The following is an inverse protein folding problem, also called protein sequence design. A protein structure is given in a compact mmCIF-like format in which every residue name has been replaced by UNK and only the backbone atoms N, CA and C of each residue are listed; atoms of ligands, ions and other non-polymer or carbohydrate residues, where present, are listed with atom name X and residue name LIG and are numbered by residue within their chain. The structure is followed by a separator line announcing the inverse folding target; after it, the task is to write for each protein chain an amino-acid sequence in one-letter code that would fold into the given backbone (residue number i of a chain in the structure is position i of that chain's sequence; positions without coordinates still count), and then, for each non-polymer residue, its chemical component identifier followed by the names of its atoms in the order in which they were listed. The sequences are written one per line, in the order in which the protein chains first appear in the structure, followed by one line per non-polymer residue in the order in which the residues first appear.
data_IF_663067330244
#
_entry.id   IF_663067330244
#
_cell.length_a   1.000
_cell.length_b   1.000
_cell.length_c   1.000
_cell.angle_alpha   90.00
_cell.angle_beta   90.00
_cell.angle_gamma   90.00
#
_symmetry.space_group_name_H-M   'P 1'
#
loop_
_entity.id
_entity.type
_entity.pdbx_description
1 polymer ?
#
# COMPACT_ATOMS: atom_id res chain seq x y z
N UNK A 1 28.05 25.35 -15.77
CA UNK A 1 28.28 24.05 -15.60
C UNK A 1 28.31 23.69 -14.18
N UNK A 2 27.53 23.31 -13.52
CA UNK A 2 27.40 22.69 -11.79
C UNK A 2 26.23 21.68 -12.04
N UNK A 3 27.19 20.24 -12.06
CA UNK A 3 25.93 19.26 -11.82
C UNK A 3 25.73 18.64 -10.27
N UNK A 4 24.59 18.98 -10.23
CA UNK A 4 24.42 18.25 -8.58
C UNK A 4 24.25 17.68 -9.21
N UNK A 5 25.14 16.56 -8.11
CA UNK A 5 25.62 14.99 -7.99
C UNK A 5 24.55 15.13 -6.47
N UNK A 6 23.30 14.72 -6.73
CA UNK A 6 22.46 14.01 -5.58
C UNK A 6 21.68 13.21 -5.98
N UNK A 7 22.09 12.46 -6.60
CA UNK A 7 21.73 10.94 -6.75
C UNK A 7 21.72 9.76 -5.75
N UNK A 8 21.59 10.18 -4.34
CA UNK A 8 21.71 9.10 -3.51
C UNK A 8 20.16 8.46 -3.69
N UNK A 9 20.96 7.22 -4.38
CA UNK A 9 19.94 6.08 -4.53
C UNK A 9 19.35 5.19 -3.13
N UNK A 10 18.46 5.43 -2.74
CA UNK A 10 17.68 5.13 -1.43
C UNK A 10 17.45 3.30 -1.19
N UNK A 11 18.68 2.54 -0.55
CA UNK A 11 18.98 1.55 -0.59
C UNK A 11 17.71 1.08 -0.29
N UNK A 12 17.27 -0.21 -0.60
CA UNK A 12 16.45 -1.79 0.15
C UNK A 12 16.26 -1.16 1.74
N UNK A 13 15.16 -0.91 2.15
CA UNK A 13 14.84 -0.79 3.66
C UNK A 13 14.45 -2.16 4.10
N UNK A 14 14.69 -2.57 5.11
CA UNK A 14 14.42 -3.54 6.02
C UNK A 14 13.95 -3.20 7.05
N UNK A 15 13.05 -3.30 7.85
CA UNK A 15 11.94 -3.10 8.96
C UNK A 15 11.91 -4.75 9.66
N UNK A 16 11.64 -4.42 11.13
CA UNK A 16 11.12 -5.44 11.46
C UNK A 16 10.27 -5.14 12.68
N UNK A 17 8.78 -5.52 12.71
CA UNK A 17 8.23 -5.77 13.59
C UNK A 17 8.02 -7.29 14.40
N UNK A 18 7.93 -7.10 15.69
CA UNK A 18 7.83 -8.00 16.71
C UNK A 18 6.35 -7.76 17.38
N UNK A 19 5.71 -8.78 16.65
CA UNK A 19 4.08 -8.85 17.37
C UNK A 19 4.14 -8.94 19.04
N UNK A 20 2.58 -9.11 19.35
CA UNK A 20 3.00 -8.84 21.08
C UNK A 20 2.74 -10.27 21.54
N UNK A 21 3.37 -10.29 22.65
CA UNK A 21 3.56 -11.50 23.25
C UNK A 21 2.20 -12.62 23.52
N UNK A 22 2.15 -13.38 22.75
CA UNK A 22 0.88 -14.31 23.01
C UNK A 22 1.56 -15.92 24.23
N UNK A 23 1.99 -15.42 25.02
CA UNK A 23 2.19 -16.25 26.17
C UNK A 23 3.09 -15.95 26.97
N UNK A 24 3.63 -16.66 27.96
CA UNK A 24 4.80 -16.78 29.45
C UNK A 24 6.33 -16.45 28.49
N UNK A 25 6.63 -17.10 27.75
CA UNK A 25 8.15 -17.28 26.78
C UNK A 25 7.93 -16.96 25.35
N UNK A 26 8.81 -15.83 25.70
CA UNK A 26 9.44 -15.50 23.90
C UNK A 26 10.42 -15.94 23.27
N UNK A 27 10.60 -16.38 22.00
CA UNK A 27 11.54 -17.03 21.29
C UNK A 27 12.49 -15.47 20.51
N UNK A 28 11.86 -14.55 20.78
CA UNK A 28 12.22 -13.28 20.16
C UNK A 28 12.70 -12.02 21.33
N UNK A 29 13.50 -11.37 21.25
CA UNK A 29 13.90 -10.07 22.26
C UNK A 29 14.52 -9.07 21.37
N UNK A 30 13.87 -7.79 21.48
CA UNK A 30 14.70 -6.28 21.22
C UNK A 30 15.85 -6.25 21.68
N UNK A 31 16.86 -6.30 21.05
CA UNK A 31 17.74 -5.59 21.86
C UNK A 31 18.10 -3.98 21.98
N UNK A 32 17.73 -3.62 20.73
CA UNK A 32 17.43 -1.82 20.15
C UNK A 32 16.90 -2.18 19.40
N UNK A 33 16.47 -0.89 18.77
CA UNK A 33 15.78 -0.30 17.48
C UNK A 33 16.34 -0.89 16.80
N UNK A 34 17.67 -1.41 16.16
CA UNK A 34 17.98 -1.98 14.91
C UNK A 34 18.74 -3.60 15.19
N UNK A 35 18.49 -4.00 16.12
CA UNK A 35 19.17 -5.71 16.53
C UNK A 35 18.11 -6.08 17.01
N UNK A 36 17.43 -7.63 17.18
CA UNK A 36 16.89 -8.54 17.17
C UNK A 36 17.58 -9.76 17.79
N UNK A 37 17.54 -10.02 19.19
CA UNK A 37 17.91 -11.26 19.32
C UNK A 37 16.80 -12.69 19.48
N UNK A 38 16.95 -13.57 18.52
CA UNK A 38 16.27 -14.88 18.56
C UNK A 38 16.98 -15.65 19.90
N UNK A 39 15.81 -16.05 21.02
CA UNK A 39 15.95 -17.07 21.91
C UNK A 39 15.70 -18.42 21.11
N UNK A 40 16.93 -19.39 21.64
CA UNK A 40 16.66 -20.56 21.65
C UNK A 40 15.74 -21.20 22.81
N UNK A 41 14.80 -22.20 22.87
CA UNK A 41 13.84 -22.59 23.42
C UNK A 41 14.82 -23.37 24.67
N UNK A 42 14.09 -23.57 25.89
CA UNK A 42 14.82 -24.22 27.19
C UNK A 42 15.37 -25.10 26.91
N UNK A 43 14.51 -26.38 25.89
CA UNK A 43 15.33 -27.95 25.82
C UNK A 43 15.86 -27.93 24.82
N UNK A 44 16.61 -26.89 23.88
CA UNK A 44 17.23 -27.26 22.65
C UNK A 44 18.54 -26.65 23.23
N UNK A 45 19.57 -27.88 23.69
CA UNK A 45 21.13 -27.11 23.71
C UNK A 45 21.87 -27.36 22.08
N UNK A 46 22.16 -25.75 21.75
CA UNK A 46 22.70 -25.34 20.98
C UNK A 46 24.48 -25.83 21.50
N UNK A 47 25.04 -26.33 20.69
CA UNK A 47 26.74 -27.00 20.95
C UNK A 47 27.49 -24.92 21.32
N UNK A 48 26.62 -24.47 21.04
CA UNK A 48 27.19 -22.75 21.69
C UNK A 48 26.20 -21.90 21.47
N UNK A 49 26.06 -21.15 23.37
CA UNK A 49 24.72 -20.93 23.40
C UNK A 49 24.41 -19.57 22.42
N UNK A 50 25.06 -19.42 21.27
CA UNK A 50 25.43 -18.43 20.59
C UNK A 50 23.85 -18.06 20.08
N UNK A 51 23.30 -16.97 20.71
CA UNK A 51 21.87 -16.35 20.49
C UNK A 51 22.39 -16.20 18.91
N UNK A 52 21.20 -15.46 18.34
CA UNK A 52 21.23 -15.49 17.13
C UNK A 52 21.02 -13.96 17.00
N UNK A 53 21.94 -13.04 16.63
CA UNK A 53 21.32 -11.56 16.37
C UNK A 53 21.10 -11.53 14.88
N UNK A 54 19.76 -10.61 14.41
CA UNK A 54 19.55 -9.96 13.49
C UNK A 54 19.48 -8.35 13.50
N UNK A 55 19.86 -7.94 12.00
CA UNK A 55 20.11 -6.45 12.24
C UNK A 55 19.37 -6.02 11.28
N UNK A 56 18.27 -4.79 11.05
CA UNK A 56 17.35 -4.45 10.50
C UNK A 56 17.77 -2.90 10.72
N UNK A 57 17.05 -2.13 9.68
CA UNK A 57 17.07 -0.55 9.64
C UNK A 57 16.17 0.04 10.52
N UNK A 58 15.35 -0.57 11.25
CA UNK A 58 14.29 -0.25 12.55
C UNK A 58 13.74 -1.49 12.68
N UNK A 59 13.76 -1.32 14.34
CA UNK A 59 12.71 -2.66 14.53
C UNK A 59 11.85 -2.07 15.71
N UNK A 60 10.70 -2.46 15.72
CA UNK A 60 9.17 -2.36 16.47
C UNK A 60 9.18 -3.15 17.09
N UNK A 61 8.74 -2.85 18.08
CA UNK A 61 7.74 -3.84 19.18
C UNK A 61 6.25 -3.98 19.65
N UNK A 62 6.23 -4.13 20.79
CA UNK A 62 4.60 -4.34 21.29
C UNK A 62 3.99 -2.94 22.00
N UNK A 63 4.68 -1.97 22.14
CA UNK A 63 4.82 -0.76 22.40
C UNK A 63 5.04 0.58 21.44
N UNK A 64 5.09 0.23 20.28
CA UNK A 64 5.55 0.98 18.67
C UNK A 64 3.63 0.67 18.17
N UNK A 65 3.11 1.69 18.11
CA UNK A 65 1.45 1.79 17.38
C UNK A 65 1.34 1.90 15.79
N UNK A 66 0.37 1.34 14.99
CA UNK A 66 0.70 1.56 13.86
C UNK A 66 0.59 2.73 13.42
N UNK A 67 0.08 4.02 13.81
CA UNK A 67 0.51 5.35 13.89
C UNK A 67 2.24 5.72 13.55
N UNK A 68 3.16 4.67 14.55
CA UNK A 68 4.18 5.38 14.65
C UNK A 68 5.31 4.43 13.73
N UNK A 69 4.48 3.21 13.63
CA UNK A 69 4.93 2.59 11.94
C UNK A 69 4.40 3.08 10.82
N UNK A 70 3.49 3.52 10.62
CA UNK A 70 2.87 5.07 9.77
C UNK A 70 4.12 5.89 9.14
N UNK A 71 4.04 6.28 10.25
CA UNK A 71 4.77 7.96 10.00
C UNK A 71 6.12 7.44 10.00
N UNK A 72 6.96 6.54 10.83
CA UNK A 72 8.37 5.94 10.37
C UNK A 72 8.72 5.54 8.76
N UNK A 73 7.61 4.65 8.70
CA UNK A 73 8.00 3.72 7.37
C UNK A 73 7.16 4.45 5.62
N UNK A 74 6.22 5.25 5.85
CA UNK A 74 5.47 5.43 4.82
C UNK A 74 4.99 6.87 4.47
N UNK A 75 5.34 7.76 5.16
CA UNK A 75 5.38 9.27 5.22
C UNK A 75 6.42 9.97 4.07
N UNK A 76 7.24 8.96 3.66
CA UNK A 76 8.27 9.49 2.42
C UNK A 76 8.08 8.95 1.24
N UNK A 77 7.37 7.98 1.18
CA UNK A 77 6.39 7.25 0.12
C UNK A 77 4.93 7.68 0.16
N UNK A 78 4.65 8.53 0.71
CA UNK A 78 4.02 9.57 -0.07
C UNK A 78 4.16 10.85 -0.52
N UNK A 79 5.50 11.06 -0.20
CA UNK A 79 6.60 12.63 -0.52
C UNK A 79 7.29 12.19 -2.03
N UNK A 80 7.57 10.46 -2.10
CA UNK A 80 8.20 10.20 -3.07
C UNK A 80 6.89 9.88 -4.65
N UNK A 81 5.38 9.73 -3.71
CA UNK A 81 4.45 9.69 -5.23
C UNK A 81 4.10 10.79 -5.53
N UNK A 82 3.93 12.06 -4.45
CA UNK A 82 3.50 13.08 -5.12
C UNK A 82 4.70 14.02 -5.79
N UNK A 83 5.88 13.69 -5.46
CA UNK A 83 7.27 13.98 -6.95
C UNK A 83 7.36 13.45 -7.54
N UNK A 84 6.55 12.27 -7.88
CA UNK A 84 6.24 11.40 -9.35
C UNK A 84 7.11 10.45 -9.17
N UNK A 85 7.46 10.05 -8.23
CA UNK A 85 8.50 8.40 -8.02
C UNK A 85 7.36 7.32 -7.50
N UNK A 86 8.18 6.10 -8.32
CA UNK A 86 7.12 4.92 -7.52
C UNK A 86 7.76 4.47 -6.08
N UNK A 87 6.54 3.78 -5.09
CA UNK A 87 7.50 3.68 -3.75
C UNK A 87 6.83 1.81 -3.66
N UNK A 88 7.12 0.96 -3.01
CA UNK A 88 6.59 -0.79 -2.70
C UNK A 88 6.73 -0.85 -1.66
N UNK A 89 6.31 -1.23 -0.96
CA UNK A 89 6.12 -2.06 0.67
C UNK A 89 5.61 -3.31 0.36
N UNK A 90 6.42 -4.11 0.89
CA UNK A 90 5.63 -5.59 1.42
C UNK A 90 5.76 -6.32 2.71
N UNK A 91 4.87 -6.65 2.99
CA UNK A 91 4.69 -7.13 4.48
C UNK A 91 5.36 -8.49 4.76
N UNK A 92 5.89 -9.34 5.45
CA UNK A 92 6.57 -10.75 5.17
C UNK A 92 6.75 -11.51 6.29
N UNK A 93 6.55 -12.38 6.77
CA UNK A 93 6.58 -13.20 7.51
C UNK A 93 5.32 -14.57 7.60
N UNK A 94 5.32 -15.16 8.58
CA UNK A 94 4.66 -16.54 8.94
C UNK A 94 3.12 -16.17 9.04
N UNK A 95 2.24 -17.26 9.24
CA UNK A 95 0.92 -16.74 9.76
C UNK A 95 0.90 -16.81 11.04
N UNK A 96 -0.10 -15.35 11.19
CA UNK A 96 -0.17 -15.29 12.73
C UNK A 96 0.67 -13.85 13.46
N UNK A 97 1.71 -13.76 12.46
CA UNK A 97 3.12 -13.02 12.78
C UNK A 97 2.59 -11.64 12.49
N UNK A 98 1.27 -11.15 12.37
CA UNK A 98 0.80 -9.69 12.18
C UNK A 98 1.11 -8.85 10.95
N UNK A 99 1.05 -9.76 9.79
CA UNK A 99 1.29 -9.09 8.33
C UNK A 99 0.09 -7.98 8.25
N UNK A 100 -1.56 -9.02 8.17
CA UNK A 100 -2.78 -8.25 7.84
C UNK A 100 -2.94 -7.22 8.71
N UNK A 101 -2.72 -7.55 10.01
CA UNK A 101 -2.48 -6.42 11.08
C UNK A 101 -2.09 -5.32 10.70
N UNK A 102 -0.86 -5.51 10.32
CA UNK A 102 0.07 -4.26 9.91
C UNK A 102 -0.28 -3.78 8.37
N UNK A 103 -0.92 -4.50 7.85
CA UNK A 103 -1.18 -3.71 6.50
C UNK A 103 -2.93 -3.30 6.95
N UNK A 104 -3.36 -3.85 6.61
CA UNK A 104 -4.89 -3.33 7.01
C UNK A 104 -5.42 -2.83 8.28
N UNK A 105 -5.21 -3.76 9.30
CA UNK A 105 -5.28 -3.23 10.55
C UNK A 105 -6.86 -3.66 10.86
N UNK A 106 -7.37 -2.32 12.40
CA UNK A 106 -8.72 -2.84 12.36
C UNK A 106 -8.83 -1.76 12.26
N UNK A 107 -10.10 -1.27 11.23
CA UNK A 107 -10.80 0.27 10.83
C UNK A 107 -11.49 0.94 11.78
N UNK A 108 -12.12 0.15 12.55
CA UNK A 108 -12.92 0.74 13.82
C UNK A 108 -11.68 1.38 15.35
N UNK A 109 -10.56 1.17 15.19
CA UNK A 109 -9.98 1.52 16.20
C UNK A 109 -8.58 2.19 15.75
N UNK A 110 -7.80 2.61 17.05
CA UNK A 110 -6.22 3.09 16.33
C UNK A 110 -5.53 2.34 15.81
N UNK A 111 -5.44 0.99 16.26
CA UNK A 111 -5.27 -0.03 15.00
C UNK A 111 -5.66 -0.09 13.47
N UNK A 112 -5.87 1.05 13.24
CA UNK A 112 -6.00 1.32 11.80
C UNK A 112 -4.74 0.95 11.37
N UNK A 113 -4.80 0.28 9.87
CA UNK A 113 -3.48 -0.20 9.44
C UNK A 113 -2.61 1.11 8.61
N UNK A 114 -1.67 0.51 7.90
CA UNK A 114 -1.04 1.04 6.81
C UNK A 114 -1.58 1.53 5.62
N UNK A 115 -2.43 0.70 4.75
CA UNK A 115 -2.94 0.82 3.87
C UNK A 115 -3.59 2.41 3.92
N UNK A 116 -4.84 2.32 4.59
CA UNK A 116 -6.12 3.53 5.43
C UNK A 116 -5.22 4.52 5.44
N UNK A 117 -4.46 4.53 6.51
CA UNK A 117 -3.75 6.06 6.71
C UNK A 117 -3.01 6.38 5.24
N UNK A 118 -2.22 5.87 4.50
CA UNK A 118 -1.34 5.62 3.56
C UNK A 118 -2.34 6.57 1.92
N UNK A 119 -3.76 5.99 1.84
CA UNK A 119 -4.86 6.94 1.17
C UNK A 119 -4.90 8.08 1.76
N UNK A 120 -5.51 8.29 3.31
CA UNK A 120 -5.81 9.32 3.74
C UNK A 120 -4.51 10.28 3.56
N UNK A 121 -3.30 10.24 4.17
CA UNK A 121 -1.96 11.39 3.40
C UNK A 121 -2.35 11.54 1.77
N UNK A 122 -2.37 10.30 1.02
CA UNK A 122 -2.46 10.68 -0.66
C UNK A 122 -3.32 12.04 -0.69
N UNK A 123 -4.69 11.58 -0.82
CA UNK A 123 -6.00 12.13 -1.19
C UNK A 123 -5.58 13.76 -0.09
N UNK A 124 -5.18 13.94 1.06
CA UNK A 124 -4.99 15.38 2.17
C UNK A 124 -3.58 16.08 1.34
N UNK A 125 -2.31 15.44 0.46
CA UNK A 125 -1.17 15.65 -0.41
C UNK A 125 -1.67 16.38 -1.73
N UNK A 126 -2.44 15.44 -2.43
CA UNK A 126 -2.68 15.70 -4.12
C UNK A 126 -3.23 17.24 -4.19
N UNK A 127 -2.57 17.91 -5.18
CA UNK A 127 -3.62 19.29 -5.34
C UNK A 127 -4.20 18.91 -6.42
N UNK A 128 -5.64 19.17 -6.39
CA UNK A 128 -6.19 19.73 -7.44
C UNK A 128 -6.54 18.58 -8.32
N UNK A 129 -7.40 17.77 -7.38
CA UNK A 129 -8.15 16.45 -7.85
C UNK A 129 -9.10 16.78 -8.54
N UNK A 130 -8.88 16.43 -9.96
CA UNK A 130 -10.15 16.31 -11.37
C UNK A 130 -11.27 15.85 -10.97
N UNK A 131 -12.52 15.93 -11.25
CA UNK A 131 -13.64 15.41 -11.48
C UNK A 131 -13.70 13.89 -12.01
N UNK A 132 -14.26 13.53 -11.89
CA UNK A 132 -14.28 11.57 -12.56
C UNK A 132 -14.65 11.78 -14.15
N UNK A 133 -13.76 10.81 -15.04
CA UNK A 133 -13.95 10.47 -16.40
C UNK A 133 -12.91 11.42 -17.28
N UNK A 134 -12.57 12.25 -16.52
CA UNK A 134 -10.92 13.24 -17.20
C UNK A 134 -9.89 12.34 -17.99
N UNK A 135 -9.89 11.97 -17.18
CA UNK A 135 -8.67 10.62 -17.25
C UNK A 135 -9.19 9.31 -17.54
N UNK A 136 -8.59 8.55 -18.61
CA UNK A 136 -9.36 6.80 -18.64
C UNK A 136 -8.02 6.39 -19.08
N UNK A 137 -8.06 5.12 -18.04
CA UNK A 137 -7.90 3.98 -18.66
C UNK A 137 -7.50 3.21 -20.10
N UNK A 138 -6.74 3.45 -21.13
CA UNK A 138 -6.45 2.95 -22.14
C UNK A 138 -6.31 1.60 -22.39
N UNK A 139 -6.06 1.00 -21.56
CA UNK A 139 -5.75 -0.73 -21.68
C UNK A 139 -4.38 -1.53 -21.36
N UNK A 140 -3.64 -0.20 -22.04
CA UNK A 140 -2.02 -0.53 -22.13
C UNK A 140 -1.17 0.44 -21.24
N UNK A 141 -1.48 0.49 -19.90
CA UNK A 141 -0.89 0.43 -18.84
C UNK A 141 -0.38 2.47 -19.14
N UNK A 142 -1.38 2.99 -19.43
CA UNK A 142 -1.53 4.26 -19.48
C UNK A 142 -2.84 5.02 -19.56
N UNK A 143 -2.84 6.44 -19.73
CA UNK A 143 -4.19 7.44 -19.80
C UNK A 143 -4.60 8.16 -20.77
N UNK A 144 -5.59 8.18 -21.20
CA UNK A 144 -6.14 9.06 -22.12
C UNK A 144 -6.96 9.75 -21.28
N UNK A 145 -6.76 11.74 -22.38
CA UNK A 145 -7.99 12.63 -21.27
C UNK A 145 -8.84 12.82 -22.51
N UNK A 146 -10.10 12.88 -21.76
CA UNK A 146 -11.55 13.26 -22.73
C UNK A 146 -11.56 14.81 -22.52
N UNK A 147 -12.67 15.21 -23.44
CA UNK A 147 -13.29 15.95 -23.11
C UNK A 147 -14.19 16.25 -21.88
N UNK A 148 -14.52 17.61 -21.67
CA UNK A 148 -15.15 17.95 -20.45
C UNK A 148 -16.89 17.43 -20.42
N UNK A 149 -17.26 17.70 -21.75
CA UNK A 149 -18.70 17.06 -22.35
C UNK A 149 -18.97 15.72 -22.46
N UNK A 150 -17.56 14.85 -22.82
CA UNK A 150 -17.51 13.23 -22.81
C UNK A 150 -17.76 13.08 -21.39
N UNK A 151 -16.93 13.17 -20.61
CA UNK A 151 -16.57 13.32 -19.16
C UNK A 151 -17.99 13.19 -18.07
N UNK A 152 -18.93 14.26 -18.69
CA UNK A 152 -20.25 14.73 -17.84
C UNK A 152 -20.99 13.66 -17.95
N UNK A 153 -21.29 13.27 -19.24
CA UNK A 153 -22.42 12.41 -19.83
C UNK A 153 -22.38 10.80 -19.33
N UNK A 154 -20.67 10.84 -19.55
CA UNK A 154 -20.48 9.10 -18.63
C UNK A 154 -20.69 9.45 -17.23
N UNK A 155 -20.31 10.51 -16.69
CA UNK A 155 -20.98 10.75 -14.56
C UNK A 155 -22.01 10.65 -14.80
N UNK A 156 -23.18 10.62 -15.47
CA UNK A 156 -24.27 10.30 -15.29
C UNK A 156 -24.82 9.06 -15.53
N UNK A 157 -23.59 8.20 -15.97
CA UNK A 157 -24.28 6.74 -16.03
C UNK A 157 -23.73 5.74 -14.55
N UNK A 158 -22.51 6.79 -14.18
CA UNK A 158 -22.27 6.12 -13.05
C UNK A 158 -22.98 6.17 -11.65
N UNK A 159 -23.70 4.75 -10.96
CA UNK A 159 -24.53 4.74 -10.04
C UNK A 159 -24.06 5.76 -8.93
N UNK A 160 -25.10 6.23 -8.09
CA UNK A 160 -24.75 7.27 -6.99
C UNK A 160 -23.94 6.54 -6.19
N UNK A 161 -23.50 6.95 -5.29
CA UNK A 161 -22.47 6.33 -4.12
C UNK A 161 -23.40 5.76 -2.71
N UNK A 162 -23.71 4.54 -2.76
CA UNK A 162 -24.43 4.30 -1.95
C UNK A 162 -23.76 4.36 -0.28
N UNK A 163 -22.50 4.63 0.01
CA UNK A 163 -21.95 4.70 1.14
C UNK A 163 -22.47 4.69 2.70
N UNK A 164 -22.53 3.96 3.25
CA UNK A 164 -22.27 4.14 5.03
C UNK A 164 -20.88 4.09 4.96
N UNK A 165 -20.46 5.54 5.67
CA UNK A 165 -19.85 6.31 6.09
C UNK A 165 -18.80 5.50 7.43
N UNK A 166 -18.70 4.28 7.46
CA UNK A 166 -18.12 3.67 8.39
C UNK A 166 -17.14 4.60 9.40
N UNK A 167 -17.50 5.05 10.92
CA UNK A 167 -16.99 5.81 11.77
C UNK A 167 -15.57 5.21 11.83
N UNK A 168 -14.45 5.66 10.94
CA UNK A 168 -13.40 5.27 10.64
C UNK A 168 -12.17 6.78 11.64
N UNK A 169 -11.11 5.73 12.13
CA UNK A 169 -9.77 6.98 12.42
C UNK A 169 -9.75 7.64 10.87
N UNK A 170 -9.33 8.65 10.65
CA UNK A 170 -8.55 9.47 9.44
C UNK A 170 -7.73 10.04 9.56
N UNK A 171 -6.46 10.06 8.86
CA UNK A 171 -4.87 10.55 9.17
C UNK A 171 -5.20 12.20 9.10
N UNK A 172 -4.64 12.92 9.72
CA UNK A 172 -4.94 14.07 9.50
C UNK A 172 -3.61 14.81 9.08
N UNK A 173 -2.77 14.31 9.41
CA UNK A 173 -0.87 14.32 8.33
C UNK A 173 -1.34 14.74 7.11
N UNK A 174 -0.90 15.69 6.50
CA UNK A 174 -0.66 15.69 5.34
C UNK A 174 1.28 16.26 4.65
N UNK A 175 1.29 15.71 3.61
CA UNK A 175 3.01 16.07 2.81
C UNK A 175 2.90 17.49 2.61
N UNK A 176 4.10 17.52 1.92
CA UNK A 176 4.57 18.53 1.28
C UNK A 176 3.87 18.79 0.41
N UNK A 177 3.23 20.16 0.03
CA UNK A 177 2.29 19.80 -1.04
C UNK A 177 2.70 20.05 -2.71
N UNK A 178 2.76 19.70 -3.76
CA UNK A 178 3.45 20.03 -4.94
C UNK A 178 3.11 21.51 -5.15
N UNK A 179 3.80 22.34 -6.56
CA UNK A 179 3.27 23.24 -6.86
C UNK A 179 1.82 23.16 -7.54
N UNK A 180 0.46 23.71 -7.10
CA UNK A 180 -0.61 23.97 -7.61
C UNK A 180 -0.87 24.13 -9.55
N UNK A 181 0.02 23.67 -10.00
CA UNK A 181 0.34 23.47 -11.61
C UNK A 181 0.06 22.37 -11.84
N UNK A 182 -0.56 21.06 -11.32
CA UNK A 182 -0.84 20.10 -11.92
C UNK A 182 -1.98 20.07 -11.22
N UNK A 183 -2.81 18.84 -12.06
CA UNK A 183 -4.54 18.70 -11.80
C UNK A 183 -3.86 17.10 -11.99
N UNK A 184 -4.85 16.28 -10.74
CA UNK A 184 -4.47 15.14 -11.05
C UNK A 184 -6.41 14.34 -10.57
N UNK A 185 -5.81 12.58 -10.60
CA UNK A 185 -6.79 11.50 -10.52
C UNK A 185 -5.97 10.73 -10.32
N UNK A 186 -7.07 9.97 -9.13
CA UNK A 186 -6.30 8.45 -8.27
C UNK A 186 -7.15 7.09 -9.17
N UNK A 187 -6.35 6.31 -9.29
CA UNK A 187 -6.66 5.25 -10.10
C UNK A 187 -6.10 3.94 -9.17
N UNK A 188 -6.96 2.95 -8.63
CA UNK A 188 -7.24 1.84 -7.88
C UNK A 188 -6.96 0.47 -8.96
N UNK A 189 -5.60 -0.29 -9.02
CA UNK A 189 -6.29 -1.68 -9.18
C UNK A 189 -5.88 -2.72 -8.00
N UNK A 190 -6.40 -3.76 -7.95
CA UNK A 190 -6.43 -4.88 -6.69
C UNK A 190 -6.23 -6.15 -7.51
N UNK A 191 -5.19 -6.93 -6.99
CA UNK A 191 -4.59 -8.12 -7.87
C UNK A 191 -4.04 -9.27 -6.82
N UNK A 192 -4.61 -10.54 -6.94
CA UNK A 192 -4.10 -11.45 -6.09
C UNK A 192 -3.36 -12.24 -7.27
N UNK A 193 -2.21 -12.76 -6.74
CA UNK A 193 -1.10 -13.61 -7.43
C UNK A 193 -1.07 -15.02 -6.09
N UNK A 194 -1.77 -15.65 -6.67
CA UNK A 194 -2.06 -17.57 -6.49
C UNK A 194 -1.44 -18.32 -7.33
N UNK A 195 -0.90 -19.24 -6.87
CA UNK A 195 -0.49 -20.84 -7.34
C UNK A 195 0.46 -20.02 -9.25
N UNK A 196 1.26 -18.69 -8.75
CA UNK A 196 1.57 -18.44 -10.25
C UNK A 196 0.60 -17.88 -11.58
N UNK A 197 -0.52 -17.63 -11.00
CA UNK A 197 -1.80 -17.36 -11.48
C UNK A 197 -2.10 -15.88 -10.91
N UNK A 198 -2.42 -14.69 -11.22
CA UNK A 198 -2.75 -13.31 -11.38
C UNK A 198 -4.38 -13.13 -11.58
N UNK A 199 -4.87 -12.71 -10.71
CA UNK A 199 -6.22 -12.41 -10.37
C UNK A 199 -6.38 -10.99 -9.91
N UNK A 200 -7.82 -10.54 -11.16
CA UNK A 200 -8.25 -9.08 -10.95
C UNK A 200 -9.46 -8.98 -9.60
N UNK A 201 -9.19 -8.32 -8.85
CA UNK A 201 -9.98 -8.73 -7.48
C UNK A 201 -11.15 -7.41 -7.38
N UNK A 202 -10.72 -6.55 -8.51
CA UNK A 202 -11.94 -6.13 -8.96
C UNK A 202 -12.74 -6.09 -10.30
N UNK A 203 -12.80 -7.19 -10.64
CA UNK A 203 -13.72 -7.51 -11.71
C UNK A 203 -14.61 -8.38 -11.32
N UNK A 204 -16.15 -7.86 -11.72
CA UNK A 204 -17.23 -7.98 -11.14
C UNK A 204 -17.66 -9.22 -11.98
N UNK A 205 -16.69 -9.99 -12.35
CA UNK A 205 -16.96 -11.27 -12.75
C UNK A 205 -16.60 -12.27 -12.37
N UNK A 206 -15.98 -12.04 -11.32
CA UNK A 206 -14.96 -12.90 -10.56
C UNK A 206 -16.38 -13.92 -9.74
N UNK A 207 -17.79 -13.34 -9.84
CA UNK A 207 -18.57 -14.40 -9.40
C UNK A 207 -19.12 -15.21 -9.76
N UNK A 208 -18.88 -15.70 -11.46
CA UNK A 208 -18.65 -16.83 -11.92
C UNK A 208 -17.72 -18.17 -11.71
N UNK A 209 -17.45 -18.74 -11.27
CA UNK A 209 -16.42 -19.50 -10.88
C UNK A 209 -15.98 -20.03 -12.39
N UNK A 210 -16.54 -20.13 -13.71
CA UNK A 210 -16.24 -20.64 -14.95
C UNK A 210 -15.27 -19.13 -15.74
N UNK A 211 -14.96 -17.95 -14.98
CA UNK A 211 -14.50 -16.68 -15.60
C UNK A 211 -13.38 -16.34 -15.24
N UNK A 212 -12.73 -17.34 -13.57
CA UNK A 212 -11.05 -16.73 -13.27
C UNK A 212 -10.42 -16.74 -14.40
N UNK A 213 -10.13 -15.89 -14.95
CA UNK A 213 -9.23 -15.82 -16.17
C UNK A 213 -7.77 -15.29 -15.51
N UNK A 214 -6.86 -16.04 -15.46
CA UNK A 214 -5.23 -15.34 -15.08
C UNK A 214 -4.91 -14.19 -16.09
N UNK A 215 -4.89 -13.45 -15.47
CA UNK A 215 -4.01 -11.86 -16.50
C UNK A 215 -3.03 -12.19 -16.47
N UNK A 216 -2.38 -11.60 -17.94
CA UNK A 216 -0.83 -12.05 -17.81
C UNK A 216 0.04 -10.17 -17.41
N UNK A 217 0.92 -10.64 -17.16
CA UNK A 217 1.85 -9.92 -16.69
C UNK A 217 2.71 -9.42 -17.94
N UNK A 218 2.88 -8.33 -17.90
CA UNK A 218 4.11 -7.85 -19.24
C UNK A 218 4.63 -7.01 -18.77
N UNK A 219 5.30 -6.49 -19.96
CA UNK A 219 6.70 -5.66 -19.82
C UNK A 219 6.39 -4.05 -20.64
N UNK A 220 5.95 -3.10 -20.40
CA UNK A 220 6.01 -2.17 -21.27
C UNK A 220 6.96 -2.14 -21.77
N UNK A 221 6.36 -1.66 -23.49
CA UNK A 221 8.09 -1.78 -24.25
C UNK A 221 8.54 -0.35 -24.25
N UNK A 222 8.20 0.82 -23.57
CA UNK A 222 8.91 2.39 -23.82
C UNK A 222 9.37 2.22 -22.62
N UNK A 223 8.12 2.09 -21.43
CA UNK A 223 8.70 2.65 -19.96
C UNK A 223 9.49 1.71 -19.28
N UNK A 224 9.64 0.34 -19.74
CA UNK A 224 9.96 -0.77 -19.53
C UNK A 224 9.23 -1.43 -17.83
N UNK A 225 8.48 -1.10 -17.49
CA UNK A 225 7.93 -1.14 -15.96
C UNK A 225 6.85 -2.34 -16.36
N UNK A 226 6.47 -2.68 -15.29
CA UNK A 226 5.63 -4.42 -15.23
C UNK A 226 4.45 -4.25 -15.26
N UNK A 227 3.58 -4.53 -15.31
CA UNK A 227 2.04 -3.89 -15.79
C UNK A 227 1.43 -5.60 -15.87
N UNK A 228 0.28 -5.33 -14.89
CA UNK A 228 -1.08 -6.69 -15.39
C UNK A 228 -2.20 -6.23 -16.86
N UNK A 229 -1.57 -6.91 -17.78
CA UNK A 229 -3.00 -6.40 -19.04
C UNK A 229 -4.77 -6.80 -18.70
N UNK A 230 -5.06 -5.38 -19.13
CA UNK A 230 -6.87 -6.24 -19.15
C UNK A 230 -7.06 -5.95 -17.46
N UNK A 231 -6.39 -5.31 -16.41
CA UNK A 231 -6.79 -5.29 -15.32
C UNK A 231 -8.15 -3.88 -15.30
N UNK A 232 -8.77 -4.26 -14.45
CA UNK A 232 -10.09 -2.57 -13.94
C UNK A 232 -8.90 -1.54 -12.81
N UNK A 233 -8.81 -0.62 -14.00
CA UNK A 233 -8.51 0.71 -12.74
C UNK A 233 -9.69 1.37 -12.95
N UNK A 234 -10.12 1.34 -11.24
CA UNK A 234 -11.18 2.23 -10.55
C UNK A 234 -10.54 3.10 -10.18
N UNK A 235 -11.22 4.63 -10.50
CA UNK A 235 -11.39 5.93 -10.86
C UNK A 235 -11.87 6.24 -9.20
N UNK A 236 -11.18 6.83 -8.17
CA UNK A 236 -11.55 7.63 -6.96
C UNK A 236 -11.75 8.43 -6.85
N UNK A 237 -12.43 9.42 -5.86
CA UNK A 237 -12.38 10.45 -5.51
C UNK A 237 -11.58 10.43 -4.27
N UNK A 238 -11.99 9.66 -3.24
CA UNK A 238 -11.67 9.65 -1.93
C UNK A 238 -10.96 8.72 -1.13
N UNK A 239 -10.29 8.98 -0.39
CA UNK A 239 -9.99 7.91 0.74
C UNK A 239 -10.98 6.78 0.90
N UNK A 240 -12.16 6.93 1.41
CA UNK A 240 -13.50 6.41 1.44
C UNK A 240 -13.77 5.21 0.54
N UNK A 241 -13.87 6.19 -0.96
CA UNK A 241 -14.10 5.14 -2.00
C UNK A 241 -12.89 4.02 -2.06
N UNK A 242 -11.72 4.74 -1.91
CA UNK A 242 -10.37 3.30 -2.10
C UNK A 242 -11.08 2.39 -1.59
N UNK A 243 -10.71 2.71 -0.12
CA UNK A 243 -11.19 1.41 0.86
C UNK A 243 -12.21 0.78 0.95
N UNK A 244 -13.27 0.80 0.28
CA UNK A 244 -14.47 0.31 -0.29
C UNK A 244 -14.21 -0.80 -1.45
N UNK A 245 -13.38 -0.09 -2.65
CA UNK A 245 -12.81 -1.13 -3.92
C UNK A 245 -12.16 -2.32 -3.14
N UNK A 246 -11.09 -2.03 -1.88
CA UNK A 246 -10.27 -2.60 -1.75
C UNK A 246 -11.09 -3.74 -0.30
N UNK A 247 -12.23 -3.59 0.02
CA UNK A 247 -13.41 -4.56 0.67
C UNK A 247 -13.89 -5.21 0.00
N UNK A 248 -14.25 -4.51 -1.07
CA UNK A 248 -14.87 -5.40 -2.51
C UNK A 248 -14.15 -6.75 -2.99
N UNK A 249 -12.62 -6.47 -2.98
CA UNK A 249 -12.24 -7.33 -3.88
C UNK A 249 -11.31 -8.33 -2.67
#
# INVERSE_FOLDING_TARGET
MSANQDGSSKSLEVVCRIAPKNGKESCVSLVDDRYVKLIAPTNYVTRNNDAFLFKFDCVFDENDTQRDIFRRCLLDFVENLISGNDSLLFTYGVTGSGKTFTMTGNAESDNSGLLPRTLDVIFRSLPNIMEKCIFKPNGRNGFAIQTEEKAQLERRTIPLPSYSIAKRLVETVATKSLSNSRCCAVFISYIEIYNDMCYDLLDENLTDERLFTSKNIRIDSVTRKAYVEKIKEVEVESCDEAIEQFLQG
#
